data_IF_405283473786
#
_entry.id   IF_405283473786
#
_cell.length_a   1.000
_cell.length_b   1.000
_cell.length_c   1.000
_cell.angle_alpha   90.00
_cell.angle_beta   90.00
_cell.angle_gamma   90.00
#
_symmetry.space_group_name_H-M   'P 1'
#
loop_
_entity.id
_entity.type
_entity.pdbx_description
1 polymer ?
#
# COMPACT_ATOMS: atom_id res chain seq x y z
N UNK A 1 -12.75 -26.73 8.91
CA UNK A 1 -13.64 -26.42 8.35
C UNK A 1 -13.79 -25.63 6.66
N UNK A 2 -13.39 -25.78 5.36
CA UNK A 2 -13.13 -24.96 4.75
C UNK A 2 -14.46 -24.23 4.32
N UNK A 3 -15.98 -24.88 4.50
CA UNK A 3 -16.78 -24.00 4.22
C UNK A 3 -16.92 -22.73 4.63
N UNK A 4 -16.44 -22.18 5.85
CA UNK A 4 -16.46 -21.21 6.63
C UNK A 4 -16.02 -20.13 5.98
N UNK A 5 -14.85 -20.68 5.33
CA UNK A 5 -14.36 -19.19 4.97
C UNK A 5 -15.01 -19.14 3.49
N UNK A 6 -15.61 -20.15 2.75
CA UNK A 6 -16.25 -20.25 1.68
C UNK A 6 -17.56 -19.12 1.88
N UNK A 7 -18.46 -18.79 3.02
CA UNK A 7 -19.32 -17.93 3.53
C UNK A 7 -18.80 -17.01 3.74
N UNK A 8 -17.57 -16.88 4.43
CA UNK A 8 -17.16 -15.83 4.90
C UNK A 8 -16.78 -14.55 3.79
N UNK A 9 -16.22 -15.26 2.21
CA UNK A 9 -15.78 -14.55 1.47
C UNK A 9 -17.08 -13.80 0.30
N UNK A 10 -17.95 -15.19 0.62
CA UNK A 10 -19.09 -14.67 -0.46
C UNK A 10 -20.27 -13.64 0.40
N UNK A 11 -19.82 -13.70 2.13
CA UNK A 11 -20.57 -12.00 2.75
C UNK A 11 -20.18 -10.72 2.48
N UNK A 12 -18.39 -11.10 2.27
CA UNK A 12 -17.91 -10.10 2.08
C UNK A 12 -17.63 -9.58 0.60
N UNK A 13 -17.87 -10.30 -0.09
CA UNK A 13 -18.26 -10.04 -1.39
C UNK A 13 -19.07 -9.54 -2.20
N UNK A 14 -20.28 -9.79 -1.42
CA UNK A 14 -21.56 -9.46 -1.61
C UNK A 14 -21.79 -7.81 -1.00
N UNK A 15 -20.68 -7.61 0.41
CA UNK A 15 -20.76 -6.40 1.01
C UNK A 15 -20.08 -5.34 0.07
N UNK A 16 -18.91 -5.85 -0.57
CA UNK A 16 -18.18 -5.03 -1.93
C UNK A 16 -19.35 -4.37 -2.66
N UNK A 17 -19.87 -5.39 -3.05
CA UNK A 17 -21.01 -5.31 -4.60
C UNK A 17 -22.24 -4.26 -4.01
N UNK A 18 -22.47 -4.48 -2.94
CA UNK A 18 -23.22 -3.00 -2.39
C UNK A 18 -23.18 -2.07 -2.30
N UNK A 19 -21.83 -2.04 -1.64
CA UNK A 19 -21.27 -0.52 -1.83
C UNK A 19 -20.36 -0.26 -3.03
N UNK A 20 -20.00 -1.16 -4.02
CA UNK A 20 -20.37 -0.88 -5.45
C UNK A 20 -21.60 0.06 -6.03
N UNK A 21 -22.52 -0.85 -5.85
CA UNK A 21 -24.01 -0.27 -6.54
C UNK A 21 -24.24 1.08 -6.06
N UNK A 22 -24.03 1.04 -4.23
CA UNK A 22 -24.89 2.52 -4.20
C UNK A 22 -23.45 3.66 -3.96
N UNK A 23 -22.43 3.33 -4.46
CA UNK A 23 -21.33 4.21 -4.52
C UNK A 23 -21.26 4.42 -6.31
N UNK A 24 -22.04 3.98 -6.98
CA UNK A 24 -21.97 4.06 -8.51
C UNK A 24 -22.59 5.66 -8.98
N UNK A 25 -22.38 6.14 -7.90
CA UNK A 25 -22.48 7.66 -8.31
C UNK A 25 -21.36 8.23 -9.72
N UNK A 26 -21.86 8.85 -10.75
CA UNK A 26 -20.63 9.25 -11.50
C UNK A 26 -20.24 10.08 -11.39
N UNK A 27 -18.89 10.21 -11.36
CA UNK A 27 -17.89 11.35 -10.90
C UNK A 27 -17.34 11.71 -12.48
N UNK A 28 -16.76 12.86 -13.06
CA UNK A 28 -16.06 13.17 -13.96
C UNK A 28 -14.87 13.40 -13.80
N UNK A 29 -13.56 12.91 -14.01
CA UNK A 29 -12.27 13.38 -13.69
C UNK A 29 -11.56 13.72 -15.00
N UNK A 30 -11.12 15.03 -14.62
CA UNK A 30 -10.31 16.27 -15.08
C UNK A 30 -9.10 15.40 -15.12
N UNK A 31 -7.83 15.40 -16.32
CA UNK A 31 -6.47 15.27 -15.56
C UNK A 31 -5.76 16.12 -17.04
N UNK A 32 -5.12 16.96 -16.64
CA UNK A 32 -4.68 18.20 -17.56
C UNK A 32 -5.45 17.81 -18.96
N UNK A 33 -4.95 17.25 -20.04
CA UNK A 33 -5.69 17.33 -20.84
C UNK A 33 -6.37 16.31 -21.28
N UNK A 34 -6.71 15.05 -20.40
CA UNK A 34 -7.27 13.68 -20.38
C UNK A 34 -8.89 14.29 -19.50
N UNK A 35 -10.12 13.93 -20.00
CA UNK A 35 -11.28 13.78 -19.05
C UNK A 35 -11.79 12.34 -19.55
N UNK A 36 -12.33 11.90 -18.19
CA UNK A 36 -12.97 10.42 -18.15
C UNK A 36 -14.15 10.77 -17.87
N UNK A 37 -15.37 11.08 -18.83
CA UNK A 37 -16.68 11.31 -17.74
C UNK A 37 -17.55 10.03 -17.60
N UNK A 38 -18.52 10.33 -16.45
CA UNK A 38 -19.35 9.04 -16.13
C UNK A 38 -18.43 7.92 -15.43
N UNK A 39 -17.44 7.98 -14.82
CA UNK A 39 -16.78 6.90 -14.03
C UNK A 39 -17.83 6.80 -12.61
N UNK A 40 -17.80 5.31 -12.31
CA UNK A 40 -17.88 5.09 -10.98
C UNK A 40 -17.43 5.55 -9.81
N UNK A 41 -17.76 6.39 -8.79
CA UNK A 41 -16.76 7.00 -7.79
C UNK A 41 -15.77 5.91 -7.22
N UNK A 42 -16.77 4.66 -6.87
CA UNK A 42 -15.95 3.11 -6.63
C UNK A 42 -14.57 3.05 -7.14
N UNK A 43 -14.54 2.70 -8.47
CA UNK A 43 -13.31 2.64 -9.32
C UNK A 43 -12.66 3.78 -9.22
N UNK A 44 -12.40 4.65 -8.94
CA UNK A 44 -11.69 5.78 -9.15
C UNK A 44 -10.72 5.22 -7.36
N UNK A 45 -11.84 5.38 -6.82
CA UNK A 45 -11.05 5.26 -5.02
C UNK A 45 -10.15 3.77 -4.71
N UNK A 46 -10.97 2.67 -5.43
CA UNK A 46 -9.79 1.46 -5.91
C UNK A 46 -8.89 1.59 -6.62
N UNK A 47 -8.65 2.26 -7.21
CA UNK A 47 -7.60 2.34 -8.29
C UNK A 47 -6.35 3.45 -7.68
N UNK A 48 -7.37 4.69 -7.41
CA UNK A 48 -6.17 5.70 -6.28
C UNK A 48 -5.03 4.73 -4.96
N UNK A 49 -6.31 4.22 -4.41
CA UNK A 49 -5.55 3.23 -3.29
C UNK A 49 -4.90 1.82 -3.64
N UNK A 50 -4.79 1.28 -4.94
CA UNK A 50 -4.21 0.51 -5.37
C UNK A 50 -2.95 0.70 -5.55
N UNK A 51 -2.60 2.14 -6.97
CA UNK A 51 -1.48 2.97 -6.99
C UNK A 51 -1.00 3.74 -5.97
N UNK A 52 -1.36 3.86 -4.68
CA UNK A 52 -0.94 4.63 -3.51
C UNK A 52 -0.08 3.47 -3.06
N UNK A 53 -0.76 2.22 -2.87
CA UNK A 53 0.09 0.96 -2.26
C UNK A 53 1.07 0.64 -3.41
N UNK A 54 0.89 0.22 -4.36
CA UNK A 54 2.23 0.21 -5.54
C UNK A 54 3.51 1.49 -5.05
N UNK A 55 2.58 2.21 -5.21
CA UNK A 55 4.14 3.70 -5.36
C UNK A 55 4.69 3.72 -3.57
N UNK A 56 3.68 3.47 -2.55
CA UNK A 56 4.30 3.16 -1.32
C UNK A 56 5.32 1.82 -0.86
N UNK A 57 4.88 1.11 -1.46
CA UNK A 57 5.66 -0.58 -1.66
C UNK A 57 7.08 -0.35 -2.12
N UNK A 58 7.09 0.21 -3.36
CA UNK A 58 8.55 0.61 -3.78
C UNK A 58 9.13 1.72 -3.77
N UNK A 59 8.52 2.73 -2.97
CA UNK A 59 9.49 3.97 -2.25
C UNK A 59 9.74 3.20 -1.13
N UNK A 60 9.06 2.65 -0.44
CA UNK A 60 9.55 1.89 0.94
C UNK A 60 10.62 0.70 0.90
N UNK A 61 10.81 0.14 -0.61
CA UNK A 61 11.99 -0.50 -0.80
C UNK A 61 13.24 -0.27 -0.92
N UNK A 62 12.89 0.91 -1.66
CA UNK A 62 14.31 1.80 -1.57
C UNK A 62 14.80 2.81 -0.20
N UNK A 63 14.04 3.26 0.29
CA UNK A 63 14.50 3.72 1.82
C UNK A 63 14.53 2.70 2.80
N UNK A 64 14.32 1.73 2.55
CA UNK A 64 14.62 0.66 3.66
C UNK A 64 16.11 -0.25 3.78
N UNK A 65 16.84 0.64 2.43
CA UNK A 65 18.18 0.66 2.19
C UNK A 65 18.98 1.62 2.90
N UNK A 66 18.85 2.72 3.51
CA UNK A 66 19.68 3.60 3.92
C UNK A 66 19.68 3.03 5.94
N UNK A 67 18.73 2.36 6.40
CA UNK A 67 18.06 2.26 7.35
C UNK A 67 19.30 0.60 8.12
N UNK A 68 19.07 0.34 7.28
CA UNK A 68 19.95 -1.56 7.43
C UNK A 68 21.38 -0.91 7.37
N UNK A 69 22.08 0.02 6.41
CA UNK A 69 22.97 0.55 6.60
C UNK A 69 23.98 1.12 7.96
N UNK A 70 22.69 1.93 8.54
CA UNK A 70 23.00 3.02 9.64
C UNK A 70 23.24 1.38 10.95
N UNK A 71 22.27 0.92 10.84
CA UNK A 71 21.94 -0.19 12.30
C UNK A 71 23.57 -1.30 12.08
N UNK A 72 24.30 -1.66 11.01
CA UNK A 72 25.55 -1.96 10.78
C UNK A 72 26.56 -1.47 11.22
N UNK A 73 26.63 0.00 11.07
CA UNK A 73 27.38 0.37 11.39
C UNK A 73 27.71 0.94 13.05
N UNK A 74 27.08 0.76 13.62
CA UNK A 74 25.87 0.96 14.91
C UNK A 74 26.87 -0.19 15.58
N UNK A 75 26.60 -1.32 15.09
CA UNK A 75 27.09 -2.48 15.97
C UNK A 75 28.58 -2.81 15.61
N UNK A 76 29.36 -2.22 14.60
CA UNK A 76 30.66 -2.29 14.19
C UNK A 76 31.56 -1.18 15.19
N UNK A 77 31.06 -0.31 15.64
CA UNK A 77 31.98 0.44 16.88
C UNK A 77 31.56 0.36 18.22
N UNK A 78 31.27 -0.85 18.91
CA UNK A 78 31.81 -1.32 20.45
C UNK A 78 33.05 -1.95 20.17
N UNK A 79 33.60 -2.52 18.88
CA UNK A 79 35.27 -3.66 19.17
C UNK A 79 35.95 -2.42 18.66
N UNK A 80 36.16 -1.51 18.18
CA UNK A 80 37.57 -0.91 17.84
C UNK A 80 37.76 0.12 19.38
N UNK A 81 37.64 -0.42 20.70
CA UNK A 81 37.86 0.41 21.65
C UNK A 81 38.13 -0.58 22.67
N UNK A 82 39.12 -1.50 22.05
CA UNK A 82 40.03 -2.48 23.12
C UNK A 82 41.10 -1.96 22.48
N UNK A 83 42.31 -1.41 23.99
CA UNK A 83 43.75 -1.56 23.92
C UNK A 83 44.24 -0.20 23.30
N UNK A 84 44.23 1.02 24.12
CA UNK A 84 45.59 1.92 24.45
C UNK A 84 46.55 0.94 25.32
N UNK A 85 47.38 0.17 24.74
CA UNK A 85 48.43 -0.54 25.51
C UNK A 85 49.47 0.55 26.03
N UNK A 86 49.65 1.37 27.13
CA UNK A 86 50.70 1.84 28.07
C UNK A 86 50.00 2.15 29.23
#
# INVERSE_FOLDING_TARGET
MPLIYGIGTLIFSIFIAILAVQNAGPVSIKFFFWAVPEMPLVLVILAAALCGLVVGFLLGRFAGRKSAKNAKKVAEEPLDLKTPLD
#
